data_IF_575497330838
#
_entry.id   IF_575497330838
#
_cell.length_a   1.000
_cell.length_b   1.000
_cell.length_c   1.000
_cell.angle_alpha   90.00
_cell.angle_beta   90.00
_cell.angle_gamma   90.00
#
_symmetry.space_group_name_H-M   'P 1'
#
loop_
_entity.id
_entity.type
_entity.pdbx_description
1 polymer ?
#
# COMPACT_ATOMS: atom_id res chain seq x y z
N UNK A 1 3.59 -6.29 -18.77
CA UNK A 1 2.11 -6.13 -18.40
C UNK A 1 1.85 -5.43 -17.82
N UNK A 2 0.16 -4.89 -18.03
CA UNK A 2 -0.40 -4.02 -17.38
C UNK A 2 -0.76 -4.13 -15.35
N UNK A 3 -1.39 -5.50 -15.76
CA UNK A 3 -1.81 -6.12 -14.22
C UNK A 3 -0.61 -6.74 -13.13
N UNK A 4 0.47 -6.12 -13.83
CA UNK A 4 1.34 -6.79 -12.93
C UNK A 4 1.74 -6.02 -11.49
N UNK A 5 1.21 -4.87 -10.82
CA UNK A 5 2.00 -4.29 -9.92
C UNK A 5 0.26 -5.20 -9.04
N UNK A 6 -0.49 -4.93 -9.49
CA UNK A 6 -1.42 -5.79 -8.35
C UNK A 6 -1.21 -6.86 -7.72
N UNK A 7 -0.93 -7.60 -9.54
CA UNK A 7 -0.80 -9.20 -8.77
C UNK A 7 0.96 -8.87 -8.15
N UNK A 8 1.82 -8.47 -8.26
CA UNK A 8 2.79 -8.25 -7.53
C UNK A 8 2.34 -8.23 -5.93
N UNK A 9 1.77 -7.16 -5.98
CA UNK A 9 1.45 -6.70 -4.19
C UNK A 9 0.68 -7.99 -3.72
N UNK A 10 -0.73 -8.42 -4.13
CA UNK A 10 -0.94 -9.64 -3.74
C UNK A 10 0.10 -10.90 -3.55
N UNK A 11 0.75 -11.40 -4.60
CA UNK A 11 1.47 -12.62 -4.39
C UNK A 11 2.71 -12.20 -3.05
N UNK A 12 2.74 -10.74 -3.00
CA UNK A 12 4.47 -10.60 -1.84
C UNK A 12 3.59 -10.82 -0.42
N UNK A 13 2.26 -10.76 -0.17
CA UNK A 13 1.50 -10.66 0.66
C UNK A 13 0.83 -11.95 1.02
N UNK A 14 0.78 -12.98 0.00
CA UNK A 14 0.58 -14.59 0.39
C UNK A 14 1.94 -14.81 0.64
N UNK A 15 3.10 -14.52 0.02
CA UNK A 15 4.12 -15.41 0.69
C UNK A 15 4.37 -14.37 2.27
N UNK A 16 4.40 -13.64 2.45
CA UNK A 16 4.60 -12.78 4.34
C UNK A 16 3.46 -13.70 5.02
N UNK A 17 2.14 -13.77 4.27
CA UNK A 17 0.78 -14.37 5.08
C UNK A 17 1.51 -16.15 5.65
N UNK A 18 2.16 -16.36 4.77
CA UNK A 18 2.32 -17.99 4.80
C UNK A 18 3.84 -18.12 6.08
N UNK A 19 4.32 -17.24 6.21
CA UNK A 19 5.42 -17.01 7.43
C UNK A 19 4.98 -16.61 8.77
N UNK A 20 3.71 -15.35 8.54
CA UNK A 20 3.59 -15.43 10.10
C UNK A 20 1.84 -15.20 9.90
N UNK A 21 1.65 -15.26 11.60
CA UNK A 21 0.10 -14.65 11.47
C UNK A 21 -0.36 -13.61 12.21
N UNK A 22 0.40 -12.56 12.07
CA UNK A 22 0.50 -11.63 12.80
C UNK A 22 0.16 -10.45 12.35
N UNK A 23 -0.07 -9.27 12.64
CA UNK A 23 -0.72 -8.05 11.66
C UNK A 23 0.34 -7.55 10.74
N UNK A 24 0.37 -7.35 9.94
CA UNK A 24 1.41 -6.17 9.25
C UNK A 24 0.82 -5.18 8.11
N UNK A 25 2.24 -4.52 8.36
CA UNK A 25 2.01 -3.45 8.17
C UNK A 25 3.09 -3.34 6.60
N UNK A 26 2.14 -3.11 5.38
CA UNK A 26 2.43 -2.93 3.75
C UNK A 26 3.09 -2.20 3.11
N UNK A 27 4.27 -1.26 3.42
CA UNK A 27 4.52 -0.48 2.37
C UNK A 27 5.21 -0.61 1.12
N UNK A 28 3.98 0.24 -0.12
CA UNK A 28 4.68 -0.06 -1.13
C UNK A 28 4.85 1.70 -1.85
N UNK A 29 6.42 1.60 -2.31
CA UNK A 29 6.92 2.78 -2.50
C UNK A 29 6.50 2.66 -4.35
N UNK A 30 6.30 3.43 -4.69
CA UNK A 30 6.09 4.02 -6.19
C UNK A 30 5.82 5.41 -6.43
N UNK A 31 6.07 5.70 -7.67
CA UNK A 31 6.25 6.92 -8.16
C UNK A 31 4.64 7.33 -8.82
N UNK A 32 3.94 6.53 -7.78
CA UNK A 32 2.08 6.96 -8.17
C UNK A 32 1.80 6.89 -9.61
N UNK A 33 2.52 5.62 -10.18
CA UNK A 33 1.87 5.55 -11.55
C UNK A 33 1.77 4.04 -11.52
N UNK A 34 0.59 3.21 -11.79
CA UNK A 34 0.22 1.79 -11.96
C UNK A 34 0.81 1.12 -12.74
N UNK A 35 1.53 1.47 -13.43
CA UNK A 35 2.32 1.17 -14.94
C UNK A 35 0.97 1.01 -16.24
N UNK A 36 0.09 1.44 -16.33
CA UNK A 36 -0.93 1.57 -16.66
C UNK A 36 -1.24 2.09 -17.92
N UNK A 37 -0.72 2.81 -18.20
CA UNK A 37 -0.84 3.81 -19.47
C UNK A 37 -1.49 3.11 -20.87
N UNK A 38 -1.07 1.70 -21.03
CA UNK A 38 -1.47 1.25 -21.66
C UNK A 38 -3.14 1.23 -21.84
N UNK A 39 -3.76 1.19 -20.71
CA UNK A 39 -4.92 0.98 -20.34
C UNK A 39 -5.71 1.44 -20.39
N UNK A 40 -5.28 3.04 -20.35
CA UNK A 40 -6.20 3.85 -20.17
C UNK A 40 -6.33 4.52 -18.49
N UNK A 41 -5.61 3.75 -17.87
CA UNK A 41 -5.89 4.65 -16.52
C UNK A 41 -6.81 3.51 -15.48
N UNK A 42 -8.01 3.97 -15.93
CA UNK A 42 -8.99 3.79 -14.75
C UNK A 42 -8.91 2.20 -14.68
N UNK A 43 -8.92 1.47 -15.86
CA UNK A 43 -9.07 -0.27 -15.25
C UNK A 43 -7.82 -0.20 -14.67
N UNK A 44 -6.69 -0.05 -14.74
CA UNK A 44 -5.46 -0.42 -14.17
C UNK A 44 -5.65 -0.11 -12.86
N UNK A 45 -6.17 1.33 -12.35
CA UNK A 45 -6.22 1.83 -10.83
C UNK A 45 -7.66 0.73 -10.43
N UNK A 46 -8.51 0.40 -11.10
CA UNK A 46 -9.42 -0.23 -10.56
C UNK A 46 -8.77 -1.26 -10.01
N UNK A 47 -8.08 -2.38 -10.85
CA UNK A 47 -7.68 -3.00 -10.21
C UNK A 47 -6.64 -3.40 -9.21
N UNK A 48 -5.76 -2.63 -9.39
CA UNK A 48 -4.79 -2.54 -8.14
C UNK A 48 -5.58 -1.95 -7.12
N UNK A 49 -6.74 -1.43 -6.89
CA UNK A 49 -7.57 -1.13 -5.46
C UNK A 49 -8.12 -2.25 -5.53
N UNK A 50 -8.68 -3.35 -6.00
CA UNK A 50 -9.24 -4.87 -5.64
C UNK A 50 -8.47 -5.56 -5.26
N UNK A 51 -6.87 -5.55 -5.54
CA UNK A 51 -5.67 -6.25 -5.36
C UNK A 51 -5.34 -6.07 -3.73
N UNK A 52 -5.09 -4.57 -3.45
CA UNK A 52 -5.05 -3.79 -2.31
C UNK A 52 -6.20 -4.11 -1.06
N UNK A 53 -7.24 -4.37 -1.55
CA UNK A 53 -8.54 -4.69 -0.78
C UNK A 53 -8.56 -5.95 -0.72
N UNK A 54 -8.14 -7.19 -1.17
CA UNK A 54 -7.80 -8.72 -1.18
C UNK A 54 -6.87 -8.45 0.21
N UNK A 55 -5.31 -8.26 -0.26
CA UNK A 55 -4.24 -7.87 1.00
C UNK A 55 -5.26 -7.55 2.11
N UNK A 56 -5.41 -6.60 1.94
CA UNK A 56 -6.32 -6.26 3.74
C UNK A 56 -6.78 -7.00 4.15
N UNK A 57 -7.65 -8.09 3.47
CA UNK A 57 -8.64 -8.98 4.21
C UNK A 57 -7.44 -9.65 5.08
N UNK A 58 -6.40 -9.70 4.60
CA UNK A 58 -5.52 -10.79 5.48
C UNK A 58 -4.91 -10.32 5.79
N UNK A 59 -5.45 -9.12 6.85
CA UNK A 59 -4.86 -8.95 8.04
C UNK A 59 -3.37 -7.51 7.82
N UNK A 60 -3.51 -7.40 6.14
CA UNK A 60 -2.96 -6.22 6.26
C UNK A 60 -2.81 -5.01 6.34
N UNK A 61 -2.16 -4.22 6.83
CA UNK A 61 -2.52 -2.35 7.02
C UNK A 61 -1.33 -2.14 5.32
N UNK A 62 -2.33 -1.77 4.66
CA UNK A 62 -1.35 -1.16 3.23
C UNK A 62 -1.45 0.29 2.85
N UNK A 63 -0.39 0.46 2.78
CA UNK A 63 0.68 2.23 2.61
C UNK A 63 0.80 2.07 1.28
N UNK A 64 0.53 3.02 0.61
CA UNK A 64 1.12 3.73 -0.51
C UNK A 64 2.38 5.06 -0.21
N UNK A 65 3.32 4.84 -0.48
CA UNK A 65 4.31 6.02 -0.42
C UNK A 65 4.50 6.22 -2.02
N UNK A 66 3.84 7.42 -2.07
CA UNK A 66 3.82 7.83 -3.28
C UNK A 66 5.06 9.26 -3.88
N UNK A 67 5.71 9.08 -4.90
CA UNK A 67 7.03 10.01 -4.73
C UNK A 67 6.30 10.84 -6.50
N UNK A 68 6.13 12.23 -6.66
CA UNK A 68 5.66 12.41 -7.58
C UNK A 68 4.68 11.88 -8.37
N UNK A 69 3.33 11.37 -7.80
CA UNK A 69 2.40 10.83 -8.41
C UNK A 69 1.63 11.54 -9.25
N UNK A 70 1.83 10.41 -10.63
CA UNK A 70 0.70 11.03 -11.46
C UNK A 70 -0.67 10.82 -11.94
N UNK A 71 -0.96 9.71 -10.90
CA UNK A 71 -2.59 9.01 -10.54
C UNK A 71 -2.76 9.17 -9.01
N UNK A 72 -4.28 9.26 -9.22
CA UNK A 72 -4.65 9.52 -7.32
C UNK A 72 -4.59 8.71 -6.91
N UNK A 73 -3.80 8.23 -5.66
CA UNK A 73 -3.46 7.49 -5.06
C UNK A 73 -5.12 6.80 -3.99
N UNK A 74 -5.51 8.08 -3.24
CA UNK A 74 -7.37 7.44 -3.21
C UNK A 74 -8.30 7.09 -3.97
N UNK A 75 -7.39 6.07 -5.24
CA UNK A 75 -8.26 5.54 -6.17
C UNK A 75 -7.49 4.20 -5.90
N UNK A 76 -6.85 3.95 -5.43
CA UNK A 76 -6.07 2.26 -5.30
C UNK A 76 -5.96 2.03 -4.07
N UNK A 77 -5.71 3.22 -3.03
CA UNK A 77 -4.97 2.73 -1.44
C UNK A 77 -5.93 3.28 -0.25
N UNK A 78 -6.15 2.84 0.39
CA UNK A 78 -7.20 3.86 1.60
C UNK A 78 -5.91 4.56 2.03
N UNK A 79 -5.13 3.96 2.20
CA UNK A 79 -3.96 4.75 3.01
C UNK A 79 -2.74 5.25 2.01
N UNK A 80 -1.92 6.29 2.46
CA UNK A 80 -0.96 6.55 1.28
C UNK A 80 -0.65 7.99 1.73
N UNK A 81 0.82 8.10 1.50
CA UNK A 81 1.87 9.19 1.51
C UNK A 81 2.24 9.45 0.45
N UNK A 82 1.71 11.19 0.40
CA UNK A 82 2.81 11.92 -0.98
C UNK A 82 3.60 12.79 -0.34
N UNK A 83 5.08 12.26 -1.23
CA UNK A 83 5.76 13.11 -0.78
C UNK A 83 6.09 13.96 -1.88
N UNK A 84 6.86 15.42 -1.64
CA UNK A 84 7.43 16.17 -3.09
C UNK A 84 9.03 15.71 -2.71
N UNK A 85 9.58 15.30 -1.89
CA UNK A 85 10.98 14.67 -2.06
C UNK A 85 11.48 13.35 -0.98
N UNK A 86 12.30 13.15 -0.95
CA UNK A 86 12.77 12.17 -0.36
C UNK A 86 13.60 12.38 1.35
N UNK A 87 13.44 13.71 1.27
CA UNK A 87 14.14 13.94 2.99
C UNK A 87 12.94 14.19 3.32
N UNK A 88 11.87 14.08 3.05
CA UNK A 88 10.42 13.61 4.12
C UNK A 88 10.66 12.77 4.75
N UNK A 89 10.71 11.76 3.75
CA UNK A 89 10.24 10.12 4.08
C UNK A 89 10.47 9.93 5.66
N UNK A 90 11.74 9.49 6.06
CA UNK A 90 11.74 9.11 7.47
C UNK A 90 10.33 10.06 8.73
N UNK A 91 10.51 11.07 8.38
CA UNK A 91 8.92 11.92 9.45
C UNK A 91 7.43 11.29 9.13
N UNK A 92 7.29 11.35 7.46
CA UNK A 92 6.52 10.79 6.97
C UNK A 92 6.01 9.08 7.27
N UNK A 93 6.85 8.14 7.20
CA UNK A 93 6.80 6.57 7.63
C UNK A 93 7.04 6.42 9.44
N UNK A 94 7.88 7.70 10.31
CA UNK A 94 7.48 7.34 11.62
C UNK A 94 6.22 8.24 11.83
N UNK A 95 5.54 9.02 11.03
CA UNK A 95 4.18 9.27 11.70
C UNK A 95 3.31 7.86 11.68
N UNK A 96 3.44 7.16 10.10
CA UNK A 96 2.19 6.01 9.96
C UNK A 96 3.16 5.01 10.84
N UNK A 97 4.10 4.24 11.18
CA UNK A 97 4.52 3.54 12.04
C UNK A 97 4.22 3.95 13.72
N UNK A 98 4.28 5.11 13.95
CA UNK A 98 3.57 5.41 15.42
C UNK A 98 1.83 4.71 15.54
N UNK A 99 1.12 5.24 14.25
CA UNK A 99 0.15 5.19 14.82
C UNK A 99 -0.30 3.82 14.17
N UNK A 100 0.12 2.88 13.73
CA UNK A 100 0.20 1.51 13.47
C UNK A 100 0.32 0.63 14.69
N UNK A 101 1.55 1.74 15.20
CA UNK A 101 1.77 0.19 16.64
C UNK A 101 0.98 0.93 17.54
N UNK A 102 0.13 2.21 17.73
CA UNK A 102 -0.01 2.73 18.69
C UNK A 102 -1.57 2.24 18.69
N UNK A 103 -2.19 1.93 17.49
CA UNK A 103 -3.69 1.05 17.67
C UNK A 103 -3.29 -0.70 17.44
N UNK A 104 -2.13 -0.97 16.86
CA UNK A 104 -1.65 -2.40 17.40
C UNK A 104 -1.89 -2.21 18.56
N UNK A 105 -0.90 -1.67 19.92
CA UNK A 105 -0.60 -1.42 21.37
C UNK A 105 -2.42 -1.99 22.19
N UNK A 106 -3.18 -0.65 21.59
CA UNK A 106 -4.64 -0.27 21.88
C UNK A 106 -5.44 -1.59 21.65
N UNK A 107 -5.52 -2.34 20.58
CA UNK A 107 -5.93 -3.32 20.45
C UNK A 107 -5.59 -5.09 21.19
N UNK A 108 -4.58 -4.70 22.01
CA UNK A 108 -4.11 -6.11 22.32
C UNK A 108 -4.82 -5.91 24.04
N UNK A 109 -5.18 -6.45 24.46
CA UNK A 109 -6.15 -6.87 25.44
C UNK A 109 -5.27 -8.17 26.43
N UNK A 110 -4.79 -7.28 27.48
CA UNK A 110 -4.13 -8.31 28.30
C UNK A 110 -4.68 -8.61 29.08
#
# INVERSE_FOLDING_TARGET
SQNRDGIAIVECAKRVRGHTNLPVLYFILSDGSPCAADYGGDAAMKHVRQCVQEVERMDFTVVQVCINHSYPPEKMFRRYIILEDMSTLAVSLGRVLKKATMRATTNRVY
#
